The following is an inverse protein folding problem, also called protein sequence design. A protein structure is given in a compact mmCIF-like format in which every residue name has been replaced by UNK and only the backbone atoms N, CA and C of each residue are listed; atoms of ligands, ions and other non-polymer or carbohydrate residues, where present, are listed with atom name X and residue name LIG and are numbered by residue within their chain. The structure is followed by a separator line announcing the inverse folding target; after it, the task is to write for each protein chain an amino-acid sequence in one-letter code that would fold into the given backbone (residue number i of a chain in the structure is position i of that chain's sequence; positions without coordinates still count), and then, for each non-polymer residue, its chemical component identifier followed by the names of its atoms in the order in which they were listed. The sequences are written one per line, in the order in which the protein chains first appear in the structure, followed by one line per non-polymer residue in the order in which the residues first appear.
data_IF_545938870687
#
_entry.id   IF_545938870687
#
_cell.length_a   1.000
_cell.length_b   1.000
_cell.length_c   1.000
_cell.angle_alpha   90.00
_cell.angle_beta   90.00
_cell.angle_gamma   90.00
#
_symmetry.space_group_name_H-M   'P 1'
#
loop_
_entity.id
_entity.type
_entity.pdbx_description
1 polymer ?
#
# COMPACT_ATOMS: atom_id res chain seq x y z
N UNK A 1 -13.83 -22.75 11.35
CA UNK A 1 -14.57 -21.83 10.50
C UNK A 1 -14.01 -22.79 8.67
N UNK A 2 -15.42 -23.08 8.00
CA UNK A 2 -15.91 -23.77 7.42
C UNK A 2 -14.67 -23.06 6.03
N UNK A 3 -13.77 -23.86 5.40
CA UNK A 3 -12.87 -23.11 3.93
C UNK A 3 -13.12 -23.65 3.16
N UNK A 4 -13.42 -23.34 1.74
CA UNK A 4 -14.19 -23.61 0.52
C UNK A 4 -13.14 -24.74 -0.27
N UNK A 5 -13.49 -25.36 -0.77
CA UNK A 5 -12.91 -26.93 -1.90
C UNK A 5 -11.38 -25.97 -2.53
N UNK A 6 -11.63 -25.15 -3.21
CA UNK A 6 -10.14 -24.43 -3.79
C UNK A 6 -9.21 -24.24 -2.81
N UNK A 7 -9.61 -23.74 -1.62
CA UNK A 7 -9.01 -23.27 -0.70
C UNK A 7 -8.43 -24.26 0.04
N UNK A 8 -8.89 -25.52 0.45
CA UNK A 8 -8.50 -26.88 0.86
C UNK A 8 -7.32 -27.12 0.20
N UNK A 9 -7.54 -27.50 -1.15
CA UNK A 9 -6.99 -28.13 -2.41
C UNK A 9 -5.34 -27.00 -2.59
N UNK A 10 -5.90 -25.66 -2.53
CA UNK A 10 -4.32 -24.43 -2.47
C UNK A 10 -3.35 -24.65 -1.11
N UNK A 11 -4.34 -24.88 0.02
CA UNK A 11 -3.38 -25.62 1.38
C UNK A 11 -2.96 -26.55 1.46
N UNK A 12 -2.96 -27.06 0.19
CA UNK A 12 -2.17 -28.72 0.90
C UNK A 12 -1.02 -28.64 -0.01
N UNK A 13 -0.68 -27.77 -0.97
CA UNK A 13 0.17 -27.20 -1.32
C UNK A 13 1.23 -26.87 -0.72
N UNK A 14 1.30 -26.00 0.32
CA UNK A 14 1.58 -25.43 1.14
C UNK A 14 2.12 -26.15 2.71
N UNK A 15 3.34 -26.05 3.02
CA UNK A 15 3.46 -26.46 4.87
C UNK A 15 3.79 -25.13 5.30
N UNK A 16 2.47 -25.10 6.49
CA UNK A 16 2.54 -23.99 7.66
C UNK A 16 3.62 -23.72 8.50
N UNK A 17 3.69 -24.77 8.80
CA UNK A 17 5.41 -24.63 9.47
C UNK A 17 7.06 -24.52 8.77
N UNK A 18 7.00 -24.80 7.73
CA UNK A 18 8.15 -24.37 6.54
C UNK A 18 8.30 -22.73 6.49
N UNK A 19 9.32 -22.04 6.69
CA UNK A 19 9.87 -20.92 6.05
C UNK A 19 10.55 -20.93 4.84
N UNK A 20 9.63 -20.10 3.54
CA UNK A 20 10.13 -20.72 1.89
C UNK A 20 11.31 -18.95 2.15
N UNK A 21 11.99 -19.72 1.51
CA UNK A 21 12.90 -18.87 0.21
C UNK A 21 11.45 -17.34 -0.54
N UNK A 22 12.19 -16.08 -0.37
CA UNK A 22 11.09 -15.39 -1.00
C UNK A 22 10.85 -15.81 -2.23
N UNK A 23 11.55 -15.95 -3.04
CA UNK A 23 11.72 -16.34 -4.79
C UNK A 23 10.44 -17.92 -4.60
N UNK A 24 10.85 -18.61 -3.78
CA UNK A 24 9.51 -20.02 -3.79
C UNK A 24 8.14 -19.86 -3.32
N UNK A 25 8.42 -19.23 -2.19
CA UNK A 25 7.17 -18.23 -1.85
C UNK A 25 6.17 -17.95 -2.86
N UNK A 26 6.78 -16.90 -3.19
CA UNK A 26 5.68 -16.27 -4.51
C UNK A 26 5.39 -17.51 -5.41
N UNK A 27 6.69 -18.30 -6.31
CA UNK A 27 5.70 -19.10 -6.96
C UNK A 27 4.66 -20.18 -6.35
N UNK A 28 4.92 -20.34 -5.20
CA UNK A 28 3.72 -21.25 -4.06
C UNK A 28 2.26 -20.10 -4.18
N UNK A 29 2.56 -19.07 -4.12
CA UNK A 29 1.22 -18.21 -4.06
C UNK A 29 0.54 -18.20 -5.64
N UNK A 30 1.77 -18.24 -6.45
CA UNK A 30 1.02 -18.37 -8.14
C UNK A 30 0.12 -19.74 -8.04
N UNK A 31 1.16 -20.52 -7.96
CA UNK A 31 0.78 -21.53 -8.18
C UNK A 31 -1.07 -21.90 -7.01
N UNK A 32 -0.53 -21.77 -6.15
CA UNK A 32 -1.93 -21.78 -5.35
C UNK A 32 -3.57 -20.76 -5.62
N UNK A 33 -3.23 -19.61 -6.39
CA UNK A 33 -4.38 -18.88 -6.86
C UNK A 33 -5.19 -19.72 -8.04
N UNK A 34 -6.70 -20.12 -7.43
CA UNK A 34 -7.12 -20.51 -7.85
C UNK A 34 -8.43 -19.78 -8.45
N UNK A 35 -8.80 -18.12 -8.28
CA UNK A 35 -9.80 -17.74 -8.49
C UNK A 35 -9.63 -17.38 -10.67
N UNK A 36 -10.80 -16.91 -10.74
CA UNK A 36 -10.96 -16.88 -12.26
C UNK A 36 -10.54 -15.05 -12.55
N UNK A 37 -10.28 -14.37 -11.34
CA UNK A 37 -9.98 -12.78 -11.95
C UNK A 37 -8.13 -12.97 -11.23
N UNK A 38 -7.91 -11.66 -11.68
CA UNK A 38 -6.22 -12.03 -11.23
C UNK A 38 -6.17 -11.30 -9.81
N UNK A 39 -5.75 -11.95 -9.35
CA UNK A 39 -5.44 -11.86 -7.63
C UNK A 39 -4.35 -10.94 -7.65
N UNK A 40 -4.98 -10.38 -6.41
CA UNK A 40 -3.78 -9.27 -6.15
C UNK A 40 -2.99 -9.98 -4.54
N UNK A 41 -1.43 -9.75 -5.54
CA UNK A 41 -0.73 -10.58 -4.23
C UNK A 41 -0.15 -9.50 -3.07
N UNK A 42 -0.25 -10.05 -1.65
CA UNK A 42 -0.26 -9.19 -0.27
C UNK A 42 0.93 -9.13 0.43
N UNK A 43 1.54 -8.71 0.92
CA UNK A 43 2.59 -8.65 1.90
C UNK A 43 2.27 -8.52 3.26
N UNK A 44 2.37 -9.47 4.46
CA UNK A 44 2.00 -8.92 5.62
C UNK A 44 3.07 -8.99 6.75
N UNK A 45 3.48 -8.11 7.05
CA UNK A 45 4.92 -7.84 8.36
C UNK A 45 4.48 -7.53 9.56
N UNK A 46 4.86 -8.61 10.29
CA UNK A 46 4.64 -8.72 11.56
C UNK A 46 6.18 -7.95 12.00
N UNK A 47 5.92 -7.02 13.15
CA UNK A 47 7.27 -6.18 13.78
C UNK A 47 7.29 -6.55 14.61
N UNK A 48 8.50 -5.86 15.45
CA UNK A 48 8.31 -6.19 16.85
C UNK A 48 8.53 -4.83 17.73
N UNK A 49 7.80 -3.78 17.41
CA UNK A 49 7.34 -2.27 17.73
C UNK A 49 6.60 -2.69 18.66
N UNK A 50 6.04 -1.56 19.29
CA UNK A 50 4.58 -0.83 20.25
C UNK A 50 4.35 -0.05 19.38
N UNK A 51 3.35 -0.32 18.65
CA UNK A 51 2.64 1.08 17.98
C UNK A 51 1.61 2.04 18.53
N UNK A 52 1.73 1.65 20.18
CA UNK A 52 0.87 2.48 20.91
C UNK A 52 1.39 3.86 21.11
N UNK A 53 2.75 3.60 20.66
CA UNK A 53 4.06 4.88 21.39
C UNK A 53 4.42 5.60 20.02
N UNK A 54 4.08 6.70 19.87
CA UNK A 54 3.91 7.79 18.54
C UNK A 54 5.63 7.11 18.26
N UNK A 55 6.55 7.20 19.12
CA UNK A 55 7.70 7.05 18.29
C UNK A 55 8.09 5.62 17.99
N UNK A 56 7.23 4.36 18.20
CA UNK A 56 7.79 3.67 17.64
C UNK A 56 6.10 3.17 16.52
N UNK A 57 5.66 4.37 15.76
CA UNK A 57 4.91 4.08 14.89
C UNK A 57 5.58 4.03 13.39
N UNK A 58 5.25 3.14 12.51
CA UNK A 58 5.83 2.85 11.58
C UNK A 58 4.78 3.49 10.17
N UNK A 59 4.91 4.28 9.77
CA UNK A 59 4.32 4.86 8.78
C UNK A 59 5.61 5.34 6.97
N UNK A 60 5.24 5.11 5.85
CA UNK A 60 5.91 5.64 5.09
C UNK A 60 4.95 5.50 4.01
N UNK A 61 5.53 5.89 2.72
CA UNK A 61 5.32 5.20 1.15
C UNK A 61 6.55 5.16 0.34
N UNK A 62 6.19 4.08 -0.61
CA UNK A 62 7.58 3.58 -1.53
C UNK A 62 7.32 3.55 -2.96
N UNK A 63 7.67 3.76 -4.01
CA UNK A 63 7.08 3.28 -5.07
C UNK A 63 7.44 2.33 -5.68
N UNK A 64 6.98 1.24 -6.03
CA UNK A 64 7.35 -0.20 -6.40
C UNK A 64 7.93 -0.09 -7.55
N UNK A 65 9.15 -0.91 -8.07
CA UNK A 65 9.78 -1.24 -9.06
C UNK A 65 8.84 -1.20 -10.40
N UNK A 66 8.17 -2.16 -10.28
CA UNK A 66 6.92 -3.12 -11.11
C UNK A 66 5.75 -2.36 -11.13
N UNK A 67 5.02 -1.30 -10.39
CA UNK A 67 3.66 -0.60 -9.91
C UNK A 67 3.47 -2.18 -9.19
N UNK A 68 1.62 -1.53 -8.70
CA UNK A 68 0.78 -2.55 -8.23
C UNK A 68 0.14 -3.05 -9.48
N UNK A 69 -0.27 -3.14 -10.25
CA UNK A 69 -0.96 -3.68 -11.27
C UNK A 69 -2.34 -2.81 -11.37
N UNK A 70 -2.24 -1.87 -10.28
CA UNK A 70 -3.95 -1.44 -10.31
C UNK A 70 -3.86 0.00 -11.11
N UNK A 71 -4.45 0.79 -12.17
CA UNK A 71 -4.59 2.08 -12.64
C UNK A 71 -5.26 2.85 -11.56
N UNK A 72 -4.74 3.56 -10.61
CA UNK A 72 -4.91 4.69 -9.84
C UNK A 72 -5.88 5.83 -10.23
N UNK A 73 -6.91 6.00 -9.75
CA UNK A 73 -7.52 7.59 -10.34
C UNK A 73 -6.75 8.35 -9.23
N UNK A 74 -6.33 9.63 -9.38
CA UNK A 74 -5.56 10.65 -8.89
C UNK A 74 -6.39 11.92 -8.73
N UNK A 75 -6.99 12.23 -7.73
CA UNK A 75 -8.02 13.66 -7.24
C UNK A 75 -6.55 14.81 -7.09
N UNK A 76 -6.39 15.80 -7.48
CA UNK A 76 -5.79 16.91 -7.05
C UNK A 76 -6.15 17.88 -6.01
N UNK A 77 -5.80 18.26 -4.86
CA UNK A 77 -6.27 20.14 -4.77
C UNK A 77 -5.13 20.77 -4.83
N UNK A 78 -5.79 21.53 -5.88
CA UNK A 78 -4.72 22.63 -6.14
C UNK A 78 -5.63 24.18 -6.09
N UNK A 79 -4.88 25.25 -5.86
CA UNK A 79 -5.25 26.38 -6.31
C UNK A 79 -5.62 26.76 -7.56
N UNK A 80 -6.60 27.43 -8.27
CA UNK A 80 -6.92 27.50 -9.51
C UNK A 80 -6.16 27.90 -10.51
N UNK A 81 -4.92 28.10 -10.19
CA UNK A 81 -3.85 28.55 -11.33
C UNK A 81 -3.18 27.17 -11.39
N UNK A 82 -2.90 26.25 -10.46
CA UNK A 82 -2.43 25.09 -10.90
C UNK A 82 -3.03 24.11 -11.48
N UNK A 83 -4.25 24.11 -11.57
CA UNK A 83 -5.39 23.03 -12.39
C UNK A 83 -4.67 22.55 -13.64
N UNK A 84 -4.23 23.62 -14.32
CA UNK A 84 -3.88 22.74 -15.59
C UNK A 84 -2.79 22.08 -15.79
N UNK A 85 -1.46 22.45 -14.74
CA UNK A 85 -0.45 22.06 -14.22
C UNK A 85 -0.66 20.41 -13.75
N UNK A 86 -1.81 20.10 -13.26
CA UNK A 86 -2.29 19.01 -12.45
C UNK A 86 -2.35 18.06 -13.54
N UNK A 87 -3.72 18.84 -14.34
CA UNK A 87 -4.04 17.98 -15.37
C UNK A 87 -3.02 17.62 -16.74
N UNK A 88 -2.38 18.71 -16.64
CA UNK A 88 -0.71 18.03 -17.87
C UNK A 88 -0.13 16.84 -17.14
N UNK A 89 -0.32 16.78 -16.13
CA UNK A 89 0.59 15.92 -15.09
C UNK A 89 0.29 14.12 -15.19
N UNK A 90 -1.43 14.63 -15.51
CA UNK A 90 -2.18 13.65 -15.66
C UNK A 90 -3.11 12.87 -14.53
N UNK A 91 -3.51 13.75 -14.05
CA UNK A 91 -4.27 13.95 -12.78
C UNK A 91 -5.83 13.69 -13.23
N UNK A 92 -6.63 12.36 -12.90
CA UNK A 92 -8.10 12.42 -13.54
C UNK A 92 -9.25 13.49 -12.91
N UNK A 93 -8.45 14.09 -11.90
CA UNK A 93 -9.61 15.55 -11.37
C UNK A 93 -8.46 16.04 -10.40
N UNK A 94 -8.74 17.25 -10.70
CA UNK A 94 -7.89 18.56 -10.08
C UNK A 94 -8.82 19.80 -9.97
N UNK A 95 -8.95 20.29 -9.12
CA UNK A 95 -9.32 21.21 -8.55
C UNK A 95 -9.28 21.78 -6.90
N UNK A 96 -10.41 22.68 -6.67
CA UNK A 96 -9.99 23.66 -5.42
C UNK A 96 -11.52 22.98 -4.35
N UNK A 97 -12.40 24.06 -4.07
CA UNK A 97 -13.79 24.49 -3.34
C UNK A 97 -14.93 23.61 -3.97
N UNK A 98 -15.15 23.50 -5.50
CA UNK A 98 -15.35 22.61 -6.04
C UNK A 98 -15.73 21.34 -5.97
N UNK A 99 -14.19 20.63 -5.79
CA UNK A 99 -14.59 19.18 -5.39
C UNK A 99 -14.51 19.09 -3.88
N UNK A 100 -14.44 19.99 -3.07
CA UNK A 100 -14.58 19.32 -1.35
C UNK A 100 -16.48 19.46 -1.43
N UNK A 101 -16.80 20.78 -1.94
CA UNK A 101 -18.41 20.61 -1.85
C UNK A 101 -18.73 19.29 -2.51
N UNK A 102 -18.34 18.66 -3.96
CA UNK A 102 -18.99 18.11 -4.33
C UNK A 102 -18.55 16.36 -3.37
N UNK A 103 -17.67 16.43 -3.22
CA UNK A 103 -17.53 15.45 -1.88
C UNK A 103 -18.75 15.63 -0.88
N UNK A 104 -18.38 16.55 -0.25
CA UNK A 104 -19.43 16.97 0.88
C UNK A 104 -21.07 16.72 0.89
N UNK A 105 -21.18 16.97 -0.53
CA UNK A 105 -22.77 17.59 -0.69
C UNK A 105 -23.34 15.78 -1.69
N UNK A 106 -22.71 15.17 -2.23
CA UNK A 106 -22.80 13.78 -3.38
C UNK A 106 -21.99 12.77 -2.80
N UNK A 107 -21.21 12.93 -1.79
CA UNK A 107 -20.41 11.54 -1.00
C UNK A 107 -19.56 10.71 -2.56
N UNK A 108 -19.24 11.57 -3.29
CA UNK A 108 -18.49 11.34 -4.44
C UNK A 108 -17.05 10.91 -4.19
N UNK A 109 -16.32 9.73 -4.42
CA UNK A 109 -15.70 9.08 -4.01
C UNK A 109 -14.88 8.37 -5.38
N UNK A 110 -15.21 8.60 -6.42
CA UNK A 110 -14.93 7.85 -7.99
C UNK A 110 -13.02 8.46 -8.04
N UNK A 111 -12.66 8.43 -6.87
CA UNK A 111 -10.82 8.62 -7.04
C UNK A 111 -10.07 7.67 -5.99
N UNK A 112 -9.25 6.96 -6.24
CA UNK A 112 -8.23 5.88 -5.55
C UNK A 112 -7.19 6.52 -4.69
N UNK A 113 -6.37 7.62 -5.29
CA UNK A 113 -5.66 8.16 -4.32
C UNK A 113 -5.95 10.39 -4.13
N UNK A 114 -5.38 10.55 -3.14
CA UNK A 114 -5.94 12.24 -2.90
C UNK A 114 -4.51 13.03 -2.73
N UNK A 115 -3.82 14.07 -3.68
CA UNK A 115 -2.63 14.38 -3.39
C UNK A 115 -2.99 16.17 -3.08
N UNK A 116 -2.69 16.66 -2.53
CA UNK A 116 -3.20 18.09 -2.00
C UNK A 116 -1.84 19.23 -1.77
N UNK A 117 -1.75 20.43 -2.62
CA UNK A 117 -1.12 21.06 -2.07
C UNK A 117 -1.13 21.36 -0.51
N UNK A 118 0.31 21.97 0.25
CA UNK A 118 -0.10 22.56 1.20
C UNK A 118 -0.81 23.87 1.93
N UNK A 119 -1.25 24.20 0.98
CA UNK A 119 -2.36 25.38 1.25
C UNK A 119 -3.66 25.27 0.80
N UNK A 120 -3.87 24.09 0.36
CA UNK A 120 -5.14 23.12 0.44
C UNK A 120 -5.57 22.82 1.45
N UNK A 121 -4.55 22.30 2.69
CA UNK A 121 -4.65 21.21 3.07
C UNK A 121 -5.58 22.07 4.57
N UNK A 122 -5.87 23.31 4.55
CA UNK A 122 -7.12 23.90 5.84
C UNK A 122 -8.31 23.51 5.31
N UNK A 123 -8.12 23.60 3.96
CA UNK A 123 -9.85 23.43 3.21
C UNK A 123 -9.84 22.02 3.18
N UNK A 124 -8.81 21.02 2.90
CA UNK A 124 -8.81 19.63 3.09
C UNK A 124 -9.99 18.74 3.87
N UNK A 125 -9.09 19.50 5.22
CA UNK A 125 -8.96 19.16 6.44
C UNK A 125 -10.61 19.02 7.21
N UNK A 126 -11.46 19.85 6.25
CA UNK A 126 -12.81 20.14 6.50
C UNK A 126 -13.61 18.55 6.05
N UNK A 127 -12.67 17.75 5.22
CA UNK A 127 -13.19 16.25 4.76
C UNK A 127 -13.08 15.52 5.56
N UNK A 128 -11.74 15.46 6.44
CA UNK A 128 -11.32 14.45 7.54
C UNK A 128 -12.20 13.27 7.81
N UNK A 129 -13.73 13.61 8.38
CA UNK A 129 -14.74 12.83 8.89
C UNK A 129 -14.73 12.11 7.56
N UNK A 130 -14.50 12.31 6.46
CA UNK A 130 -15.39 11.70 5.44
C UNK A 130 -14.08 11.62 4.73
N UNK A 131 -13.10 11.44 4.50
CA UNK A 131 -11.63 10.83 3.64
C UNK A 131 -10.93 10.02 4.69
N UNK A 132 -10.97 10.34 5.87
CA UNK A 132 -10.42 9.45 7.27
C UNK A 132 -10.12 8.23 7.36
N UNK A 133 -11.82 7.83 7.56
CA UNK A 133 -12.20 6.27 7.94
C UNK A 133 -11.94 5.60 6.71
N UNK A 134 -11.93 6.44 5.07
CA UNK A 134 -11.33 5.31 4.00
C UNK A 134 -9.64 5.40 3.71
N UNK A 135 -9.24 6.04 4.15
CA UNK A 135 -7.73 6.48 4.14
C UNK A 135 -7.01 6.78 2.81
N UNK A 136 -8.48 7.58 2.41
CA UNK A 136 -7.47 8.61 1.89
C UNK A 136 -7.47 10.19 1.72
N UNK A 137 -7.39 10.74 3.26
CA UNK A 137 -6.77 11.89 3.80
C UNK A 137 -5.43 11.79 3.34
N UNK A 138 -5.22 12.99 3.15
CA UNK A 138 -3.66 13.16 2.28
C UNK A 138 -2.63 13.42 3.55
N UNK A 139 -1.24 13.47 3.58
CA UNK A 139 -0.47 13.13 4.96
C UNK A 139 0.80 13.56 3.90
N UNK A 140 1.60 14.88 4.82
CA UNK A 140 3.38 14.71 4.20
C UNK A 140 3.74 13.38 4.72
N UNK A 141 3.38 12.63 5.51
CA UNK A 141 4.52 11.15 6.10
C UNK A 141 4.49 10.28 4.80
N UNK A 142 3.18 10.33 4.03
CA UNK A 142 2.72 9.68 2.61
C UNK A 142 3.44 10.62 1.83
N UNK A 143 3.73 11.49 1.86
CA UNK A 143 4.25 12.04 0.81
C UNK A 143 3.07 12.78 -0.77
N UNK A 144 2.02 12.44 -0.07
CA UNK A 144 0.53 12.88 -0.57
C UNK A 144 0.62 14.67 -0.38
N UNK A 145 0.81 15.39 0.35
CA UNK A 145 1.05 16.86 0.77
C UNK A 145 2.55 16.84 0.34
N UNK A 146 1.93 17.58 -0.84
CA UNK A 146 3.45 18.67 -1.57
C UNK A 146 3.42 19.51 -2.42
N UNK A 147 4.18 20.25 -2.76
CA UNK A 147 4.22 21.86 -3.53
C UNK A 147 4.83 21.10 -4.83
N UNK A 148 5.29 20.13 -4.99
CA UNK A 148 5.41 19.51 -6.04
C UNK A 148 4.35 18.57 -6.92
N UNK A 149 3.20 18.75 -6.96
CA UNK A 149 2.22 18.22 -7.69
C UNK A 149 2.38 17.35 -8.67
N UNK A 150 3.20 17.65 -9.87
CA UNK A 150 3.42 16.72 -10.77
C UNK A 150 4.24 15.47 -10.60
N UNK A 151 4.98 15.40 -9.81
CA UNK A 151 6.06 14.34 -9.22
C UNK A 151 5.13 13.71 -8.58
N UNK A 152 4.35 14.02 -7.70
CA UNK A 152 3.20 12.97 -6.55
C UNK A 152 2.51 12.57 -7.59
N UNK A 153 2.02 13.32 -8.80
CA UNK A 153 1.28 12.36 -9.43
C UNK A 153 2.08 11.29 -10.03
N UNK A 154 3.05 11.67 -10.62
CA UNK A 154 3.92 10.33 -11.47
C UNK A 154 3.80 9.35 -10.94
N UNK A 155 4.26 9.54 -8.99
CA UNK A 155 4.88 8.53 -8.31
C UNK A 155 3.40 7.90 -8.30
N UNK A 156 2.08 8.04 -7.72
CA UNK A 156 0.72 7.89 -7.79
C UNK A 156 0.66 6.93 -9.16
N UNK A 157 0.75 7.15 -9.88
CA UNK A 157 0.47 6.44 -11.24
C UNK A 157 1.49 5.21 -11.23
N UNK A 158 2.54 5.58 -10.76
CA UNK A 158 3.74 4.69 -10.70
C UNK A 158 3.52 3.37 -9.78
N UNK A 159 2.76 3.44 -9.21
CA UNK A 159 2.46 2.22 -8.19
C UNK A 159 3.24 2.85 -6.97
N UNK A 160 2.90 4.24 -6.50
CA UNK A 160 2.94 4.41 -5.10
C UNK A 160 2.17 3.49 -4.09
N UNK A 161 3.13 3.00 -2.92
CA UNK A 161 2.00 1.78 -2.04
C UNK A 161 2.79 2.78 -0.52
N UNK A 162 1.30 3.09 0.40
CA UNK A 162 1.63 4.07 1.30
C UNK A 162 1.85 2.24 2.67
N UNK A 163 2.53 2.34 3.41
CA UNK A 163 2.35 1.57 4.48
C UNK A 163 2.14 2.10 5.95
N UNK A 164 1.78 1.49 6.73
CA UNK A 164 1.06 1.69 8.07
C UNK A 164 1.16 0.69 8.75
N UNK A 165 1.46 0.71 9.68
CA UNK A 165 1.44 -0.28 10.84
C UNK A 165 -0.03 -0.19 11.86
N UNK A 166 -0.55 -1.29 11.89
CA UNK A 166 -1.81 -1.53 12.32
C UNK A 166 -1.99 -1.23 13.99
N UNK A 167 -2.50 -1.61 14.28
CA UNK A 167 -3.16 -2.00 16.32
C UNK A 167 -2.49 -3.23 16.54
N UNK A 168 -2.47 -3.73 15.71
CA UNK A 168 -1.13 -5.31 15.80
C UNK A 168 -0.04 -5.70 15.43
N UNK A 169 0.34 -4.28 14.97
CA UNK A 169 2.10 -4.51 14.97
C UNK A 169 2.44 -4.73 13.49
N UNK A 170 0.87 -4.93 12.46
CA UNK A 170 1.27 -5.58 11.36
C UNK A 170 1.30 -4.67 10.37
N UNK A 171 2.30 -4.54 9.10
CA UNK A 171 1.91 -4.07 7.95
C UNK A 171 1.38 -4.44 6.99
N UNK A 172 0.72 -3.70 6.13
CA UNK A 172 0.10 -4.60 4.90
C UNK A 172 -0.26 -3.98 4.34
N UNK A 173 0.65 -4.80 2.29
CA UNK A 173 0.72 -3.75 1.62
C UNK A 173 0.38 -5.12 0.79
N UNK A 174 -0.32 -3.90 -0.62
CA UNK A 174 -0.11 -5.01 -1.61
C UNK A 174 1.25 -4.71 -2.59
N UNK A 175 1.68 -5.96 -3.12
CA UNK A 175 3.06 -5.67 -4.05
C UNK A 175 3.18 -6.37 -5.12
N UNK A 176 1.99 -6.60 -5.72
CA UNK A 176 1.32 -6.89 -7.38
C UNK A 176 0.25 -7.17 -7.62
N UNK A 177 0.11 -8.24 -8.60
CA UNK A 177 -0.61 -9.15 -9.14
C UNK A 177 -0.10 -10.47 -9.45
N UNK A 178 -0.93 -11.04 -9.44
CA UNK A 178 -0.82 -12.79 -9.82
C UNK A 178 0.03 -12.95 -11.22
N UNK A 179 -0.59 -11.83 -11.97
CA UNK A 179 0.54 -12.16 -13.47
C UNK A 179 1.20 -11.32 -13.57
N UNK A 180 1.67 -11.07 -12.52
CA UNK A 180 3.36 -10.41 -12.68
C UNK A 180 4.26 -11.50 -12.92
N UNK A 181 4.31 -12.51 -12.19
CA UNK A 181 4.69 -13.67 -11.88
C UNK A 181 5.87 -13.52 -10.95
N UNK A 182 6.58 -14.55 -10.93
CA UNK A 182 7.33 -14.19 -9.43
C UNK A 182 9.07 -13.85 -9.06
N UNK A 183 9.29 -13.15 -10.59
CA UNK A 183 10.38 -12.47 -10.50
C UNK A 183 10.11 -11.08 -10.17
N UNK A 184 9.60 -10.24 -10.98
CA UNK A 184 8.72 -9.16 -10.50
C UNK A 184 7.92 -8.53 -8.99
N UNK A 185 7.52 -9.82 -8.52
CA UNK A 185 7.01 -9.66 -6.98
C UNK A 185 8.06 -9.75 -6.29
N UNK A 186 9.19 -11.02 -6.32
CA UNK A 186 10.21 -10.73 -5.70
C UNK A 186 11.40 -9.07 -5.41
N UNK A 187 11.13 -8.82 -6.72
CA UNK A 187 11.98 -7.09 -6.83
C UNK A 187 10.98 -6.18 -6.30
N UNK A 188 9.62 -6.08 -6.38
CA UNK A 188 8.74 -5.36 -5.13
C UNK A 188 8.68 -5.29 -3.85
N UNK A 189 8.79 -6.96 -3.58
CA UNK A 189 9.09 -7.14 -2.04
C UNK A 189 10.41 -6.58 -1.57
N UNK A 190 12.05 -6.46 -2.05
CA UNK A 190 12.79 -6.16 -1.54
C UNK A 190 12.82 -4.78 -2.01
N UNK A 191 12.71 -4.37 -2.71
CA UNK A 191 12.16 -2.74 -2.50
C UNK A 191 10.92 -2.61 -1.25
N UNK A 192 10.32 -2.84 -1.00
CA UNK A 192 9.27 -2.53 0.02
C UNK A 192 9.94 -3.03 1.95
N UNK A 193 10.09 -4.55 1.57
CA UNK A 193 11.26 -4.76 3.06
C UNK A 193 12.36 -3.79 3.19
N UNK A 194 13.40 -3.36 2.19
CA UNK A 194 14.25 -2.51 2.25
C UNK A 194 13.88 -0.89 2.99
N UNK A 195 12.53 -0.73 2.38
CA UNK A 195 11.77 0.87 2.66
C UNK A 195 11.53 0.10 4.28
N UNK A 196 11.12 -1.05 4.56
CA UNK A 196 10.30 -0.59 6.07
C UNK A 196 11.97 -1.23 6.97
N UNK A 197 12.74 -1.81 6.76
CA UNK A 197 14.24 -2.19 7.05
C UNK A 197 14.58 -0.25 7.63
N UNK A 198 14.32 0.34 6.68
CA UNK A 198 15.34 1.57 6.37
C UNK A 198 14.62 2.90 7.66
N UNK A 199 13.19 1.56 7.69
CA UNK A 199 12.77 3.52 8.60
C UNK A 199 12.33 2.49 10.13
N UNK A 200 13.16 2.20 10.39
CA UNK A 200 13.24 1.08 11.89
C UNK A 200 13.12 2.08 13.12
N UNK A 201 12.42 2.35 13.71
CA UNK A 201 12.56 3.47 14.63
C UNK A 201 13.99 3.35 15.43
N UNK A 202 14.67 4.53 16.23
CA UNK A 202 15.65 4.35 17.03
C UNK A 202 14.99 3.39 18.73
N UNK A 203 13.72 3.75 19.19
CA UNK A 203 13.36 2.91 20.06
C UNK A 203 12.87 1.30 19.78
N UNK A 204 13.00 0.99 18.77
CA UNK A 204 12.89 -0.42 18.40
C UNK A 204 13.79 -1.54 19.25
N UNK A 205 13.73 -2.05 19.87
CA UNK A 205 14.76 -2.99 20.39
C UNK A 205 13.97 -4.62 19.85
N UNK A 206 15.52 -5.28 19.84
CA UNK A 206 15.56 -6.55 19.46
C UNK A 206 15.40 -6.58 18.28
N UNK A 207 14.07 -7.91 17.78
CA UNK A 207 13.93 -8.80 16.54
C UNK A 207 13.24 -7.24 15.79
N UNK A 208 13.67 -6.87 14.99
CA UNK A 208 12.53 -5.67 13.92
C UNK A 208 11.24 -6.71 13.49
N UNK A 209 11.59 -7.29 12.95
CA UNK A 209 10.93 -8.09 11.68
C UNK A 209 11.12 -9.37 12.20
N UNK A 210 9.63 -9.67 13.23
CA UNK A 210 9.45 -11.28 13.48
C UNK A 210 8.55 -11.83 12.81
N UNK A 211 7.96 -11.93 11.48
CA UNK A 211 7.35 -12.59 10.78
C UNK A 211 6.73 -12.01 9.72
N UNK A 212 7.16 -12.40 8.38
CA UNK A 212 7.17 -11.99 7.11
C UNK A 212 6.15 -13.16 6.26
N UNK A 213 4.80 -12.86 5.63
CA UNK A 213 3.92 -13.36 4.98
C UNK A 213 3.45 -13.12 3.69
N UNK A 214 2.86 -13.93 2.85
CA UNK A 214 2.66 -13.58 1.68
C UNK A 214 1.44 -14.59 1.42
N UNK A 215 0.42 -13.42 0.66
CA UNK A 215 -0.94 -14.10 0.27
C UNK A 215 -1.71 -14.07 -1.17
N UNK A 216 -1.76 -14.26 -1.88
CA UNK A 216 -3.30 -14.11 -2.81
C UNK A 216 -4.54 -13.42 -2.53
N UNK A 217 -5.24 -12.91 -2.94
CA UNK A 217 -6.35 -12.52 -2.09
C UNK A 217 -7.53 -13.52 -1.96
N UNK A 218 -7.49 -14.86 -2.44
CA UNK A 218 -8.38 -15.94 -2.14
C UNK A 218 -7.40 -17.30 -1.41
N UNK A 219 -6.08 -16.79 -1.73
CA UNK A 219 -4.67 -18.28 -1.36
C UNK A 219 -5.15 -17.97 0.04
N UNK A 220 -4.14 -19.33 0.24
CA UNK A 220 -3.56 -19.26 1.86
C UNK A 220 -2.35 -18.35 1.85
N UNK A 221 -1.59 -18.12 3.03
CA UNK A 221 -0.89 -17.49 3.63
C UNK A 221 0.47 -18.39 3.39
N UNK A 222 1.36 -18.01 2.79
CA UNK A 222 2.93 -18.35 2.88
C UNK A 222 3.55 -17.60 3.71
N UNK A 223 4.60 -18.39 4.30
CA UNK A 223 5.75 -17.81 5.30
C UNK A 223 7.10 -17.41 4.75
N UNK A 224 7.08 -16.15 4.88
CA UNK A 224 8.40 -16.25 4.21
C UNK A 224 9.61 -15.51 4.91
N UNK A 225 11.20 -16.56 4.80
CA UNK A 225 12.47 -16.35 5.95
C UNK A 225 12.51 -14.91 5.46
N UNK A 226 12.20 -14.11 6.65
CA UNK A 226 12.56 -12.68 6.31
C UNK A 226 14.35 -12.03 7.12
N UNK A 227 15.00 -13.19 7.61
CA UNK A 227 15.92 -12.79 8.58
C UNK A 227 17.24 -12.62 7.44
N UNK A 228 17.40 -13.87 6.65
CA UNK A 228 18.23 -13.77 5.37
C UNK A 228 18.75 -12.20 4.37
N UNK A 229 17.43 -11.04 5.12
CA UNK A 229 17.78 -10.09 4.53
C UNK A 229 17.63 -9.10 5.44
N UNK A 230 18.70 -9.10 6.25
CA UNK A 230 18.82 -8.80 7.47
C UNK A 230 20.33 -8.38 7.86
#
# INVERSE_FOLDING_TARGET
MFRGKNYKESAKLIDKQALYEPKDAFDLVIKASKAKFDETVELHVKLGVDGRHADQQVRGAIVLPNGTGKSVRVLVFCKPERVDEAKEAGADYAGGMDLVEKIQKENWFEFDTVIASPDMMGTVGRLGKLLGPKGLMPSPKAGTVTPNIKQAITEAKAGKVEYRLDKTNIIHCPIGKVSFGADKLYENYAALIGAIIKAKPAAAKGQYIRSCVTASTMGPGVKINAQKQL
#
